data_IF_195716618906
#
_entry.id   IF_195716618906
#
_cell.length_a   1.000
_cell.length_b   1.000
_cell.length_c   1.000
_cell.angle_alpha   90.00
_cell.angle_beta   90.00
_cell.angle_gamma   90.00
#
_symmetry.space_group_name_H-M   'P 1'
#
loop_
_entity.id
_entity.type
_entity.pdbx_description
1 polymer ?
#
# COMPACT_ATOMS: atom_id res chain seq x y z
N UNK A 1 -2.36 26.00 -30.27
CA UNK A 1 -2.83 26.20 -28.82
C UNK A 1 -3.26 24.74 -28.85
N UNK A 2 -3.33 23.91 -29.57
CA UNK A 2 -3.30 22.24 -29.01
C UNK A 2 -2.84 21.74 -27.77
N UNK A 3 -1.48 21.76 -27.94
CA UNK A 3 -0.19 21.89 -26.64
C UNK A 3 -0.72 22.32 -25.04
N UNK A 4 -1.56 23.42 -25.37
CA UNK A 4 -1.25 24.33 -23.89
C UNK A 4 -2.41 23.77 -22.97
N UNK A 5 -3.51 23.01 -24.08
CA UNK A 5 -4.81 22.51 -23.31
C UNK A 5 -3.93 21.50 -22.72
N UNK A 6 -3.37 20.34 -23.57
CA UNK A 6 -3.00 19.08 -23.20
C UNK A 6 -1.95 19.20 -21.74
N UNK A 7 -1.52 20.26 -22.26
CA UNK A 7 -0.12 20.57 -20.52
C UNK A 7 -1.54 20.61 -19.27
N UNK A 8 -2.28 21.44 -19.36
CA UNK A 8 -3.15 22.28 -18.28
C UNK A 8 -3.97 20.48 -17.80
N UNK A 9 -5.02 19.71 -19.01
CA UNK A 9 -5.32 18.48 -18.92
C UNK A 9 -4.06 17.52 -17.40
N UNK A 10 -2.88 17.46 -17.44
CA UNK A 10 -1.92 16.82 -16.60
C UNK A 10 -0.79 17.59 -15.65
N UNK A 11 -1.78 18.24 -15.14
CA UNK A 11 -0.84 19.58 -14.02
C UNK A 11 -1.21 18.59 -12.74
N UNK A 12 -0.27 18.26 -12.14
CA UNK A 12 -0.80 18.29 -10.69
C UNK A 12 -0.48 18.92 -9.74
N UNK A 13 -1.75 18.96 -9.06
CA UNK A 13 -1.64 19.80 -8.15
C UNK A 13 -0.60 19.68 -6.96
N UNK A 14 -0.26 21.24 -6.01
CA UNK A 14 0.42 21.23 -4.88
C UNK A 14 -0.22 19.92 -3.98
N UNK A 15 -1.80 19.76 -3.75
CA UNK A 15 -1.79 18.54 -2.66
C UNK A 15 -1.81 16.88 -2.90
N UNK A 16 -2.08 17.02 -4.38
CA UNK A 16 -1.54 15.98 -4.89
C UNK A 16 0.07 15.44 -4.77
N UNK A 17 0.98 15.96 -5.68
CA UNK A 17 2.21 16.09 -5.30
C UNK A 17 2.81 15.97 -3.90
N UNK A 18 2.03 16.92 -2.39
CA UNK A 18 2.11 16.36 -1.49
C UNK A 18 1.79 14.87 -0.92
N UNK A 19 0.99 14.66 -1.31
CA UNK A 19 0.49 13.11 -1.37
C UNK A 19 1.68 12.06 -1.57
N UNK A 20 1.97 12.32 -3.20
CA UNK A 20 2.96 11.53 -3.93
C UNK A 20 4.35 10.90 -2.76
N UNK A 21 4.49 12.47 -2.28
CA UNK A 21 5.66 12.59 -1.96
C UNK A 21 5.60 12.28 -0.14
N UNK A 22 4.93 12.01 0.38
CA UNK A 22 4.43 11.48 1.86
C UNK A 22 4.57 9.78 1.42
N UNK A 23 3.36 9.46 0.25
CA UNK A 23 3.83 7.91 0.25
C UNK A 23 4.70 7.53 -0.19
N UNK A 24 6.00 7.93 -1.01
CA UNK A 24 7.47 7.65 -1.00
C UNK A 24 8.31 7.50 -0.02
N UNK A 25 7.92 8.33 1.14
CA UNK A 25 8.48 8.55 2.61
C UNK A 25 8.19 7.53 2.86
N UNK A 26 6.83 7.06 2.77
CA UNK A 26 6.43 5.98 3.75
C UNK A 26 7.02 4.51 3.07
N UNK A 27 7.09 3.98 1.50
CA UNK A 27 7.57 3.39 1.48
C UNK A 27 9.30 2.91 1.48
N UNK A 28 10.08 4.31 1.18
CA UNK A 28 10.95 4.35 1.77
C UNK A 28 11.54 3.75 3.11
N UNK A 29 10.65 3.99 3.96
CA UNK A 29 10.75 3.96 5.92
C UNK A 29 10.03 2.15 5.72
N UNK A 30 9.15 1.58 5.08
CA UNK A 30 8.86 0.25 5.00
C UNK A 30 10.37 -0.11 4.34
N UNK A 31 10.74 -0.13 3.18
CA UNK A 31 11.81 -0.64 2.42
C UNK A 31 13.41 -0.52 3.59
N UNK A 32 13.71 0.88 4.61
CA UNK A 32 14.60 0.77 5.60
C UNK A 32 14.50 -0.34 6.47
N UNK A 33 13.30 -0.43 6.70
CA UNK A 33 12.85 -1.86 7.65
C UNK A 33 13.19 -3.34 7.31
N UNK A 34 12.45 -3.26 6.43
CA UNK A 34 12.75 -4.45 5.56
C UNK A 34 14.31 -4.89 5.32
N UNK A 35 15.23 -4.03 4.66
CA UNK A 35 16.97 -4.41 4.78
C UNK A 35 17.22 -4.23 5.91
N UNK A 36 17.09 -3.44 7.14
CA UNK A 36 17.29 -3.64 8.74
C UNK A 36 16.93 -5.66 9.14
N UNK A 37 15.84 -5.93 8.55
CA UNK A 37 15.69 -7.12 8.92
C UNK A 37 15.87 -8.51 7.74
N UNK A 38 16.63 -8.07 6.88
CA UNK A 38 17.45 -9.05 6.17
C UNK A 38 18.90 -8.68 7.13
N UNK A 39 19.41 -7.70 7.29
CA UNK A 39 20.83 -8.37 7.98
C UNK A 39 20.69 -8.32 9.34
N UNK A 40 19.87 -7.83 9.71
CA UNK A 40 19.70 -8.86 11.08
C UNK A 40 19.06 -10.76 11.32
N UNK A 41 18.43 -10.79 10.38
CA UNK A 41 18.28 -12.33 9.93
C UNK A 41 19.33 -13.04 9.47
N UNK A 42 20.09 -13.06 8.53
CA UNK A 42 21.24 -12.86 8.25
C UNK A 42 22.35 -13.09 9.59
N UNK A 43 22.30 -11.91 10.10
CA UNK A 43 23.62 -11.74 11.13
C UNK A 43 23.73 -12.60 12.78
N UNK A 44 21.97 -13.26 13.10
CA UNK A 44 21.89 -13.40 14.46
C UNK A 44 20.88 -14.51 14.34
N UNK A 45 19.86 -14.97 13.33
CA UNK A 45 19.01 -15.59 13.52
C UNK A 45 19.19 -16.56 11.88
N UNK A 46 20.19 -16.54 11.11
CA UNK A 46 20.40 -17.73 10.20
C UNK A 46 18.92 -18.59 9.51
N UNK A 47 17.70 -17.45 9.65
CA UNK A 47 16.45 -17.96 9.80
C UNK A 47 16.46 -17.58 7.85
N UNK A 48 16.74 -18.55 7.12
CA UNK A 48 15.92 -18.57 5.53
C UNK A 48 14.38 -17.60 5.37
N UNK A 49 13.59 -18.83 6.13
CA UNK A 49 12.12 -18.23 5.78
C UNK A 49 12.06 -16.47 6.09
N UNK A 50 12.72 -16.05 7.18
CA UNK A 50 12.86 -14.36 7.46
C UNK A 50 13.43 -13.51 6.49
N UNK A 51 14.66 -14.41 5.55
CA UNK A 51 15.27 -13.84 4.80
C UNK A 51 14.18 -13.26 3.36
N UNK A 52 13.42 -14.75 3.06
CA UNK A 52 12.83 -14.59 1.94
C UNK A 52 11.51 -13.92 2.24
N UNK A 53 10.80 -13.39 3.80
CA UNK A 53 9.91 -12.10 3.82
C UNK A 53 10.26 -10.96 3.99
N UNK A 54 11.12 -11.15 4.34
CA UNK A 54 12.32 -9.23 4.31
C UNK A 54 12.46 -9.61 3.11
N UNK A 55 13.01 -10.28 1.98
CA UNK A 55 13.55 -9.79 0.85
C UNK A 55 12.12 -9.39 -0.19
N UNK A 56 11.33 -10.32 0.09
CA UNK A 56 10.24 -9.93 -0.93
C UNK A 56 8.94 -8.87 -0.11
N UNK A 57 9.27 -8.11 1.09
CA UNK A 57 8.82 -6.83 1.54
C UNK A 57 10.05 -5.82 0.42
N UNK A 58 11.33 -6.11 1.07
CA UNK A 58 11.91 -4.65 0.58
C UNK A 58 11.73 -4.74 -1.40
N UNK A 59 11.68 -5.73 -2.27
CA UNK A 59 11.63 -5.82 -3.41
C UNK A 59 10.27 -5.88 -3.73
N UNK A 60 8.81 -5.50 -3.20
CA UNK A 60 7.45 -5.19 -3.25
C UNK A 60 7.74 -3.41 -3.05
N UNK A 61 8.48 -2.99 -2.04
CA UNK A 61 8.65 -1.43 -1.87
C UNK A 61 9.52 -1.01 -2.95
N UNK A 62 10.25 -1.77 -3.22
CA UNK A 62 11.14 -1.14 -4.63
C UNK A 62 10.26 -0.90 -5.66
N UNK A 63 9.44 -2.00 -6.48
CA UNK A 63 8.67 -1.63 -7.28
C UNK A 63 7.46 -1.14 -6.99
N UNK A 64 7.03 -0.73 -5.54
CA UNK A 64 6.02 0.44 -5.70
C UNK A 64 6.81 1.96 -5.57
N UNK A 65 8.37 2.17 -5.31
CA UNK A 65 9.18 3.14 -5.69
C UNK A 65 9.15 3.68 -7.10
N UNK A 66 9.32 2.59 -7.56
CA UNK A 66 9.36 2.60 -9.22
C UNK A 66 8.02 3.09 -9.77
N UNK A 67 7.06 2.48 -9.21
CA UNK A 67 5.34 2.86 -9.84
C UNK A 67 5.15 4.67 -9.56
N UNK A 68 5.93 4.77 -8.23
CA UNK A 68 5.48 5.74 -8.13
C UNK A 68 6.26 7.27 -8.65
N UNK A 69 7.36 6.57 -9.36
CA UNK A 69 8.71 7.52 -10.27
C UNK A 69 7.94 7.76 -11.14
N UNK A 70 7.29 6.26 -12.16
CA UNK A 70 6.70 6.02 -12.99
C UNK A 70 5.62 6.98 -13.25
N UNK A 71 4.73 7.16 -12.28
CA UNK A 71 3.17 7.66 -12.24
C UNK A 71 3.73 9.06 -12.01
N UNK A 72 4.73 9.63 -11.31
CA UNK A 72 5.19 10.97 -11.58
C UNK A 72 4.84 11.46 -12.56
N UNK A 73 6.39 11.02 -13.70
CA UNK A 73 6.83 11.47 -14.68
C UNK A 73 5.65 11.17 -16.04
N UNK A 74 4.77 10.07 -16.14
CA UNK A 74 3.98 9.70 -17.50
C UNK A 74 2.58 10.14 -16.70
N UNK A 75 2.17 10.07 -15.41
CA UNK A 75 1.07 9.94 -15.02
C UNK A 75 -0.32 8.85 -15.58
N UNK A 76 0.34 7.76 -15.64
CA UNK A 76 -0.15 6.51 -15.54
C UNK A 76 -0.17 5.87 -15.06
N UNK A 77 -1.57 4.51 -14.58
CA UNK A 77 -1.51 3.96 -13.54
C UNK A 77 -1.66 2.87 -14.05
N UNK A 78 -1.06 2.27 -15.27
CA UNK A 78 -0.70 0.89 -15.91
C UNK A 78 -0.22 -0.35 -14.69
N UNK A 79 0.97 0.38 -14.24
CA UNK A 79 1.28 -1.08 -13.01
C UNK A 79 0.63 -0.57 -11.86
N UNK A 80 0.33 0.02 -11.57
CA UNK A 80 -0.51 0.09 -9.95
C UNK A 80 -1.25 -1.39 -9.67
N UNK A 81 -2.14 -1.94 -10.50
CA UNK A 81 -2.51 -3.06 -10.20
C UNK A 81 -1.68 -4.29 -9.92
N UNK A 82 -0.47 -4.24 -10.81
CA UNK A 82 0.88 -5.32 -10.30
C UNK A 82 1.25 -5.14 -8.99
N UNK A 83 1.65 -4.16 -8.80
CA UNK A 83 2.31 -3.49 -7.56
C UNK A 83 1.21 -3.79 -6.10
N UNK A 84 -0.33 -3.58 -6.45
CA UNK A 84 -1.26 -4.41 -5.54
C UNK A 84 -1.24 -5.64 -5.17
N UNK A 85 -1.46 -6.50 -6.46
CA UNK A 85 -1.22 -8.06 -6.54
C UNK A 85 0.47 -8.54 -5.95
N UNK A 86 1.30 -7.78 -6.06
CA UNK A 86 2.73 -8.17 -5.62
C UNK A 86 2.44 -7.66 -3.93
N UNK A 87 1.79 -7.02 -3.68
CA UNK A 87 1.52 -6.46 -2.31
C UNK A 87 0.35 -7.51 -1.49
N UNK A 88 -0.40 -8.08 -1.91
CA UNK A 88 -1.09 -8.76 -1.76
C UNK A 88 -0.68 -10.69 -1.23
N UNK A 89 0.23 -10.71 -2.52
CA UNK A 89 1.08 -12.12 -2.59
C UNK A 89 2.42 -12.09 -1.59
N UNK A 90 2.88 -11.32 -1.26
CA UNK A 90 3.86 -11.19 -0.32
C UNK A 90 3.15 -10.86 1.44
N UNK A 91 2.29 -10.52 1.55
CA UNK A 91 1.28 -10.80 2.65
C UNK A 91 1.06 -12.16 3.18
N UNK A 92 0.28 -13.15 1.93
CA UNK A 92 0.12 -13.85 1.80
C UNK A 92 0.90 -15.02 2.36
N UNK A 93 2.34 -14.92 1.91
CA UNK A 93 3.69 -15.17 1.91
C UNK A 93 4.01 -15.07 3.41
N UNK A 94 3.67 -14.24 4.11
CA UNK A 94 4.12 -13.67 5.38
C UNK A 94 3.75 -14.28 6.25
N UNK A 95 2.39 -14.68 6.18
CA UNK A 95 1.27 -15.12 7.27
C UNK A 95 1.14 -16.52 7.03
N UNK A 96 1.85 -17.03 5.92
CA UNK A 96 1.70 -18.79 5.62
C UNK A 96 3.35 -19.14 6.40
N UNK A 97 4.23 -18.33 6.16
CA UNK A 97 5.68 -18.77 6.60
C UNK A 97 5.59 -18.55 8.23
N UNK A 98 4.66 -18.04 9.16
CA UNK A 98 4.20 -18.42 10.63
C UNK A 98 4.13 -19.43 10.73
N UNK A 99 5.20 -19.93 11.65
CA UNK A 99 5.52 -21.50 12.45
C UNK A 99 4.07 -21.19 13.54
N UNK A 100 2.98 -21.43 13.45
CA UNK A 100 1.86 -21.64 14.23
C UNK A 100 2.52 -23.17 15.33
N UNK A 101 2.65 -23.49 16.08
CA UNK A 101 3.16 -24.65 17.09
C UNK A 101 2.16 -25.89 17.18
N UNK A 102 1.68 -26.25 16.00
CA UNK A 102 1.64 -27.63 15.72
C UNK A 102 -0.48 -27.64 16.01
N UNK A 103 -1.29 -26.70 16.40
CA UNK A 103 -2.48 -26.80 16.83
C UNK A 103 -2.72 -25.48 16.28
N UNK A 104 -3.82 -25.45 15.34
CA UNK A 104 -4.31 -23.94 15.05
C UNK A 104 -5.11 -22.93 16.14
N UNK A 105 -4.13 -22.76 16.75
CA UNK A 105 -4.35 -21.34 17.60
C UNK A 105 -5.01 -20.32 17.10
N UNK A 106 -6.06 -19.64 17.83
CA UNK A 106 -7.02 -18.76 17.28
C UNK A 106 -6.50 -17.54 17.02
N UNK A 107 -4.84 -17.12 17.27
CA UNK A 107 -4.36 -15.74 16.85
C UNK A 107 -4.39 -16.55 15.07
N UNK A 108 -3.40 -17.59 14.88
CA UNK A 108 -2.96 -18.11 13.72
C UNK A 108 -4.44 -18.15 12.70
N UNK A 109 -5.69 -18.53 12.89
CA UNK A 109 -7.00 -18.69 12.47
C UNK A 109 -7.31 -17.27 12.19
N UNK A 110 -7.55 -15.93 13.07
CA UNK A 110 -7.61 -14.79 13.01
C UNK A 110 -6.32 -14.16 11.71
N UNK A 111 -5.04 -14.40 12.11
CA UNK A 111 -4.15 -13.85 10.99
C UNK A 111 -4.07 -14.31 9.39
N UNK A 112 -4.90 -15.43 9.24
CA UNK A 112 -5.58 -16.33 7.81
C UNK A 112 -6.50 -15.77 7.34
N UNK A 113 -7.16 -15.57 8.09
CA UNK A 113 -8.75 -15.07 7.76
C UNK A 113 -8.62 -13.52 7.32
N UNK A 114 -7.77 -12.84 7.85
CA UNK A 114 -7.57 -10.91 7.88
C UNK A 114 -6.71 -11.20 6.82
N UNK A 115 -5.70 -12.38 6.09
CA UNK A 115 -5.27 -12.37 4.84
C UNK A 115 -5.74 -12.30 4.11
N UNK A 116 -6.61 -13.95 3.66
CA UNK A 116 -7.75 -13.73 3.07
C UNK A 116 -8.89 -12.44 2.31
N UNK A 117 -9.33 -12.14 3.17
CA UNK A 117 -10.09 -10.59 2.88
C UNK A 117 -9.00 -9.10 2.58
N UNK A 118 -7.34 -9.23 2.77
CA UNK A 118 -7.02 -8.13 2.39
C UNK A 118 -6.81 -9.08 0.90
N UNK A 119 -6.41 -9.92 0.57
CA UNK A 119 -6.22 -10.28 -0.83
C UNK A 119 -7.27 -10.22 -1.82
N UNK A 120 -8.63 -10.08 -1.11
CA UNK A 120 -10.09 -9.52 -1.52
C UNK A 120 -9.99 -8.52 -2.19
N UNK A 121 -9.75 -7.34 -1.10
CA UNK A 121 -9.54 -6.05 -0.83
C UNK A 121 -8.50 -5.42 -2.02
N UNK A 122 -7.36 -6.34 -1.78
CA UNK A 122 -6.64 -5.72 -3.00
C UNK A 122 -7.17 -5.77 -4.16
N UNK A 123 -7.68 -7.26 -4.87
CA UNK A 123 -8.25 -7.56 -6.10
C UNK A 123 -9.10 -6.31 -6.58
N UNK A 124 -10.19 -5.87 -5.47
CA UNK A 124 -11.09 -5.13 -5.74
C UNK A 124 -10.60 -3.73 -5.76
N UNK A 125 -9.53 -3.54 -5.48
CA UNK A 125 -8.96 -1.60 -5.12
C UNK A 125 -7.74 -2.06 -6.42
N UNK A 126 -7.80 -2.51 -6.94
CA UNK A 126 -6.89 -3.06 -8.33
C UNK A 126 -7.54 -2.57 -9.77
N UNK A 127 -9.09 -2.68 -9.14
CA UNK A 127 -9.46 -1.95 -10.90
C UNK A 127 -10.45 -0.39 -10.53
N UNK A 128 -10.34 -0.17 -9.01
CA UNK A 128 -11.16 0.76 -8.70
C UNK A 128 -10.56 2.05 -7.68
N UNK A 129 -9.38 1.81 -8.34
CA UNK A 129 -8.50 3.44 -7.87
C UNK A 129 -8.33 4.99 -8.19
N UNK A 130 -9.64 5.18 -9.14
CA UNK A 130 -9.91 6.52 -9.28
C UNK A 130 -11.87 6.62 -8.90
N UNK A 131 -11.96 5.86 -7.99
CA UNK A 131 -13.49 6.03 -7.30
C UNK A 131 -13.67 6.23 -6.11
N UNK A 132 -14.51 7.08 -5.57
CA UNK A 132 -14.72 6.76 -3.90
C UNK A 132 -14.27 5.79 -3.35
N UNK A 133 -15.12 4.39 -4.20
CA UNK A 133 -14.95 3.48 -3.67
C UNK A 133 -13.50 2.67 -3.52
N UNK A 134 -13.03 3.10 -4.64
CA UNK A 134 -11.24 2.98 -3.87
C UNK A 134 -10.62 3.42 -2.98
N UNK A 135 -11.13 4.63 -2.67
CA UNK A 135 -10.52 5.36 -1.40
C UNK A 135 -11.14 4.26 0.22
N UNK A 136 -12.39 3.91 0.20
CA UNK A 136 -12.64 3.00 1.02
C UNK A 136 -12.18 1.71 1.15
N UNK A 137 -11.81 1.10 0.19
CA UNK A 137 -10.98 -0.46 0.01
C UNK A 137 -9.54 0.14 0.59
N UNK A 138 -8.49 1.41 0.26
CA UNK A 138 -7.64 1.12 0.06
C UNK A 138 -7.61 1.67 2.03
N UNK A 139 -8.81 2.31 2.91
CA UNK A 139 -9.05 2.52 4.01
C UNK A 139 -8.97 1.45 4.67
N UNK A 140 -9.82 0.23 3.77
CA UNK A 140 -10.35 -0.89 4.54
C UNK A 140 -8.70 -1.76 4.80
N UNK A 141 -8.31 -1.51 4.15
CA UNK A 141 -6.59 -2.33 3.68
C UNK A 141 -5.91 -1.91 5.03
N UNK A 142 -5.63 -0.50 5.44
CA UNK A 142 -5.25 -0.20 6.53
C UNK A 142 -5.36 -0.32 7.77
N UNK A 143 -6.94 -0.76 7.70
CA UNK A 143 -7.75 -0.75 9.10
C UNK A 143 -7.21 -2.69 9.09
N UNK A 144 -7.32 -3.53 8.06
CA UNK A 144 -7.31 -4.81 8.05
C UNK A 144 -5.34 -5.15 8.40
N UNK A 145 -4.69 -4.09 7.96
CA UNK A 145 -3.23 -4.35 8.68
C UNK A 145 -2.76 -3.85 9.87
N UNK A 146 -3.95 -2.62 10.76
CA UNK A 146 -3.37 -2.66 11.66
C UNK A 146 -4.00 -3.96 12.40
N UNK A 147 -5.34 -4.41 12.32
CA UNK A 147 -5.96 -5.76 13.10
C UNK A 147 -4.68 -6.79 13.11
N UNK A 148 -4.18 -6.90 11.97
CA UNK A 148 -3.47 -8.41 11.86
C UNK A 148 -2.01 -7.84 13.10
N UNK A 149 -1.47 -6.76 12.02
CA UNK A 149 -0.42 -6.51 13.28
C UNK A 149 -0.69 -6.65 14.95
N UNK A 150 -2.11 -6.17 15.38
CA UNK A 150 -2.55 -6.43 16.82
C UNK A 150 -2.81 -7.90 16.72
N UNK A 151 -3.14 -8.52 16.06
CA UNK A 151 -3.25 -10.12 16.01
C UNK A 151 -1.62 -10.68 16.46
N UNK A 152 -0.77 -9.95 15.81
CA UNK A 152 0.12 -10.74 16.08
C UNK A 152 0.85 -10.27 17.51
N UNK A 153 0.41 -8.99 17.89
CA UNK A 153 1.26 -8.58 19.20
C UNK A 153 0.71 -8.90 20.39
N UNK A 154 -0.29 -9.48 19.99
CA UNK A 154 -1.03 -10.45 20.99
C UNK A 154 -0.90 -11.62 21.02
N UNK A 155 -1.13 -12.74 19.88
CA UNK A 155 -1.23 -14.10 19.84
C UNK A 155 0.57 -14.45 19.84
N UNK A 156 1.85 -13.44 19.54
CA UNK A 156 2.99 -14.00 19.46
C UNK A 156 3.66 -13.30 20.20
N UNK A 157 4.05 -14.48 21.31
CA UNK A 157 4.95 -13.20 22.41
C UNK A 157 6.06 -13.21 22.00
N UNK A 158 6.88 -13.94 21.55
CA UNK A 158 8.08 -13.38 20.85
C UNK A 158 8.57 -12.15 20.24
N UNK A 159 6.78 -11.86 19.37
CA UNK A 159 6.68 -10.52 18.63
C UNK A 159 6.83 -9.45 20.06
N UNK A 160 6.44 -9.45 20.73
CA UNK A 160 6.52 -8.43 22.35
C UNK A 160 7.75 -8.15 22.48
N UNK A 161 8.42 -9.48 22.61
CA UNK A 161 9.81 -9.50 23.33
C UNK A 161 11.28 -8.72 22.67
N UNK A 162 10.83 -8.55 21.02
CA UNK A 162 12.04 -8.10 20.40
C UNK A 162 11.31 -7.23 19.27
N UNK A 163 12.05 -6.02 19.51
CA UNK A 163 11.69 -4.78 18.92
C UNK A 163 11.92 -5.27 17.32
N UNK A 164 12.33 -5.91 17.00
CA UNK A 164 12.75 -5.79 15.53
C UNK A 164 11.38 -6.73 14.87
N UNK A 165 10.80 -7.82 15.79
CA UNK A 165 9.63 -8.59 15.51
C UNK A 165 8.28 -7.45 15.78
N UNK A 166 8.28 -6.37 16.06
CA UNK A 166 7.47 -5.63 16.00
C UNK A 166 7.38 -4.67 15.26
N UNK A 167 8.39 -4.55 14.05
CA UNK A 167 8.62 -3.51 13.01
C UNK A 167 8.50 -4.40 12.03
N UNK A 168 8.42 -5.75 12.10
CA UNK A 168 8.13 -6.60 10.65
C UNK A 168 6.17 -6.69 10.38
N UNK A 169 5.47 -6.58 10.89
CA UNK A 169 3.74 -6.50 10.81
C UNK A 169 4.00 -4.89 10.25
N UNK A 170 4.77 -3.97 11.02
CA UNK A 170 4.37 -2.67 10.77
C UNK A 170 4.74 -2.33 9.04
N UNK A 171 5.70 -2.80 8.88
CA UNK A 171 5.69 -2.47 6.91
C UNK A 171 4.52 -2.56 6.46
N UNK A 172 3.49 -3.93 6.49
CA UNK A 172 2.22 -3.47 6.18
C UNK A 172 1.67 -2.97 6.26
N UNK A 173 1.54 -1.92 7.33
CA UNK A 173 0.83 -1.02 7.42
C UNK A 173 1.36 0.23 7.10
N UNK A 174 2.53 0.28 7.07
CA UNK A 174 3.22 1.77 5.96
C UNK A 174 3.23 1.45 4.53
N UNK A 175 3.35 -0.04 3.69
CA UNK A 175 2.47 0.14 2.53
C UNK A 175 1.49 0.54 2.03
N UNK A 176 0.28 -0.15 3.31
CA UNK A 176 -1.10 0.43 2.49
C UNK A 176 -1.63 1.60 2.90
N UNK A 177 -1.20 2.22 3.61
CA UNK A 177 -1.26 3.54 4.08
C UNK A 177 -0.36 3.98 2.82
N UNK A 178 0.50 4.39 2.24
CA UNK A 178 1.22 4.34 1.18
C UNK A 178 0.11 4.40 -0.01
N UNK A 179 -0.76 3.36 -0.30
CA UNK A 179 -1.62 3.05 -1.31
C UNK A 179 -2.79 3.51 -1.31
N UNK A 180 -3.15 4.18 0.09
CA UNK A 180 -4.04 4.95 0.41
C UNK A 180 -3.88 6.10 -0.04
N UNK A 181 -2.84 6.86 0.63
CA UNK A 181 -2.49 8.30 -0.19
C UNK A 181 -2.27 8.35 -1.75
N UNK A 182 -2.09 7.59 -2.42
CA UNK A 182 -1.94 7.27 -3.65
C UNK A 182 -3.11 7.23 -4.33
N UNK A 183 -4.09 6.27 -3.92
CA UNK A 183 -5.67 6.78 -4.42
C UNK A 183 -6.36 7.77 -4.12
N UNK A 184 -5.97 8.48 -3.07
CA UNK A 184 -6.88 9.96 -2.26
C UNK A 184 -5.64 10.89 -3.20
N UNK A 185 -4.78 10.94 -3.80
CA UNK A 185 -4.35 12.23 -4.73
C UNK A 185 -4.83 11.69 -5.90
N UNK A 186 -5.41 10.41 -6.61
CA UNK A 186 -6.03 10.51 -7.67
C UNK A 186 -7.18 10.72 -7.85
N UNK A 187 -7.60 10.65 -6.73
CA UNK A 187 -8.86 11.26 -6.84
C UNK A 187 -9.19 12.66 -6.90
N UNK A 188 -8.55 13.32 -5.66
CA UNK A 188 -7.93 14.52 -5.80
C UNK A 188 -7.72 15.48 -7.63
N UNK A 189 -6.96 14.20 -7.94
CA UNK A 189 -6.21 14.89 -9.54
C UNK A 189 -7.65 14.44 -10.26
N UNK A 190 -8.46 14.05 -10.23
CA UNK A 190 -9.78 13.75 -11.32
C UNK A 190 -10.81 14.97 -10.94
N UNK A 191 -11.09 15.13 -9.55
CA UNK A 191 -12.03 16.15 -9.01
C UNK A 191 -11.45 17.64 -10.02
N UNK A 192 -10.40 17.58 -9.72
CA UNK A 192 -9.93 18.91 -10.62
C UNK A 192 -9.32 19.04 -11.85
N UNK A 193 -9.39 18.05 -12.20
CA UNK A 193 -9.39 17.75 -13.67
C UNK A 193 -10.81 18.02 -14.32
N UNK A 194 -12.28 17.87 -13.56
CA UNK A 194 -13.02 18.07 -14.23
C UNK A 194 -13.07 20.03 -15.12
N UNK A 195 -13.86 20.26 -16.26
CA UNK A 195 -13.99 21.37 -16.68
C UNK A 195 -14.72 22.10 -16.24
N UNK A 196 -14.38 23.49 -15.55
CA UNK A 196 -14.90 24.27 -14.86
C UNK A 196 -16.21 24.75 -16.01
N UNK A 197 -16.83 24.55 -17.14
CA UNK A 197 -17.38 24.98 -17.90
C UNK A 197 -19.24 24.47 -17.93
N UNK A 198 -19.48 23.95 -16.73
CA UNK A 198 -20.64 23.47 -17.04
C UNK A 198 -21.66 24.29 -16.40
N UNK A 199 -21.29 25.57 -15.70
CA UNK A 199 -21.81 25.91 -14.16
C UNK A 199 -22.47 27.46 -14.94
N UNK A 200 -21.61 28.07 -16.11
CA UNK A 200 -22.45 29.22 -16.38
C UNK A 200 -22.57 29.84 -17.74
N UNK A 201 -23.52 28.64 -18.14
CA UNK A 201 -24.66 28.89 -19.61
C UNK A 201 -26.26 28.94 -18.96
N UNK A 202 -26.56 29.82 -18.40
CA UNK A 202 -27.91 30.20 -18.24
C UNK A 202 -28.42 31.03 -18.79
N UNK A 203 -28.86 31.08 -20.48
CA UNK A 203 -29.47 31.84 -21.11
C UNK A 203 -30.29 33.28 -20.22
N UNK A 204 -29.79 34.26 -19.82
CA UNK A 204 -30.39 35.55 -19.62
C UNK A 204 -31.83 35.54 -20.60
N UNK A 205 -32.87 34.87 -19.84
CA UNK A 205 -34.31 35.18 -21.10
C UNK A 205 -34.73 36.99 -21.03
N UNK A 206 -34.63 37.15 -22.07
CA UNK A 206 -34.56 38.42 -22.00
C UNK A 206 -36.81 38.65 -22.15
#
# INVERSE_FOLDING_TARGET
MENKEIIKKYSITKKTAILIMMQMVLIILAMGLSIFGIVKSIGTYHDINRIIVYGGQALTCFAFLLFGTYYFNKKDTKYFRSVVYSYALLEAVRVSLLKTGGVEDLPSFIAKFIMVLLVLDAALLSDRTNTKDGFYLSLTMVGLEIILYMTFLLGFPVIRTRLLFMALPFVGILMSAAMCLFVTGRIEQKENSKPINEEKVKPKRK
#
